data_IF_114852637395
#
_entry.id   IF_114852637395
#
_cell.length_a   1.000
_cell.length_b   1.000
_cell.length_c   1.000
_cell.angle_alpha   90.00
_cell.angle_beta   90.00
_cell.angle_gamma   90.00
#
_symmetry.space_group_name_H-M   'P 1'
#
loop_
_entity.id
_entity.type
_entity.pdbx_description
1 polymer ?
#
# COMPACT_ATOMS: atom_id res chain seq x y z
N UNK A 1 29.98 -11.25 21.21
CA UNK A 1 30.57 -10.61 20.28
C UNK A 1 29.29 -9.80 19.57
N UNK A 2 29.88 -8.45 19.32
CA UNK A 2 28.78 -7.53 18.42
C UNK A 2 28.61 -7.72 17.22
N UNK A 3 27.24 -8.06 17.03
CA UNK A 3 26.98 -8.03 15.51
C UNK A 3 27.12 -7.33 14.71
N UNK A 4 28.01 -6.85 13.25
CA UNK A 4 28.30 -5.72 12.60
C UNK A 4 26.98 -4.95 12.01
N UNK A 5 26.61 -4.05 13.13
CA UNK A 5 25.34 -3.32 11.96
C UNK A 5 25.18 -2.99 10.65
N UNK A 6 23.97 -3.51 9.79
CA UNK A 6 23.91 -3.28 8.56
C UNK A 6 23.94 -1.89 8.20
N UNK A 7 24.05 -1.69 7.16
CA UNK A 7 23.77 -0.21 6.37
C UNK A 7 22.59 0.02 6.72
N UNK A 8 21.49 -0.34 6.67
CA UNK A 8 19.89 0.42 6.93
C UNK A 8 20.09 0.22 8.48
N UNK A 9 20.66 -0.22 9.46
CA UNK A 9 21.01 -0.07 10.60
C UNK A 9 21.30 1.20 11.01
N UNK A 10 22.73 1.54 10.40
CA UNK A 10 23.43 2.71 10.50
C UNK A 10 23.18 3.56 9.62
N UNK A 11 21.96 3.76 9.09
CA UNK A 11 21.34 4.63 8.37
C UNK A 11 20.23 5.41 9.13
N UNK A 12 19.64 3.97 10.04
CA UNK A 12 18.25 4.16 10.83
C UNK A 12 18.50 4.67 12.39
N UNK A 13 19.83 4.58 12.74
CA UNK A 13 20.40 5.06 13.80
C UNK A 13 20.92 6.50 14.06
N UNK A 14 21.47 7.01 12.72
CA UNK A 14 21.76 8.52 12.62
C UNK A 14 20.33 8.97 12.43
N UNK A 15 19.40 8.66 12.03
CA UNK A 15 17.98 9.24 11.74
C UNK A 15 17.51 9.60 13.56
N UNK A 16 17.73 8.18 14.31
CA UNK A 16 17.33 8.42 15.53
C UNK A 16 17.81 9.68 16.25
N UNK A 17 19.47 10.10 16.19
CA UNK A 17 20.33 10.56 16.89
C UNK A 17 20.13 12.10 16.70
N UNK A 18 19.47 12.76 15.03
CA UNK A 18 19.27 13.80 14.85
C UNK A 18 17.99 14.06 14.64
N UNK A 19 16.76 13.21 15.14
CA UNK A 19 15.72 13.59 14.87
C UNK A 19 14.51 13.15 15.89
N UNK A 20 13.75 14.15 16.52
CA UNK A 20 12.31 13.99 17.61
C UNK A 20 11.73 12.80 17.14
N UNK A 21 11.10 11.72 18.19
CA UNK A 21 9.86 10.65 17.79
C UNK A 21 9.08 11.24 16.98
N UNK A 22 8.28 12.91 17.16
CA UNK A 22 7.80 13.22 16.52
C UNK A 22 7.72 13.09 14.58
N UNK A 23 9.24 13.43 14.85
CA UNK A 23 9.32 13.63 13.08
C UNK A 23 9.98 12.79 12.81
N UNK A 24 10.41 11.48 13.47
CA UNK A 24 10.38 10.21 12.60
C UNK A 24 9.08 9.68 12.22
N UNK A 25 8.14 9.40 13.46
CA UNK A 25 6.59 8.86 13.07
C UNK A 25 5.92 9.63 12.57
N UNK A 26 6.16 10.91 11.65
CA UNK A 26 5.56 11.69 10.99
C UNK A 26 5.90 12.35 9.59
N UNK A 27 7.00 12.79 9.43
CA UNK A 27 7.50 13.76 8.28
C UNK A 27 8.41 12.65 7.85
N UNK A 28 9.37 12.32 8.28
CA UNK A 28 10.28 11.12 7.94
C UNK A 28 9.48 9.81 7.32
N UNK A 29 8.67 9.35 8.26
CA UNK A 29 8.10 8.26 7.80
C UNK A 29 7.39 8.28 6.70
N UNK A 30 6.63 9.48 6.49
CA UNK A 30 6.26 9.80 5.68
C UNK A 30 6.68 10.09 4.19
N UNK A 31 8.17 10.99 4.16
CA UNK A 31 8.96 10.89 3.16
C UNK A 31 9.50 9.63 2.99
N UNK A 32 10.05 8.78 3.72
CA UNK A 32 10.32 7.46 3.66
C UNK A 32 9.30 6.72 2.19
N UNK A 33 7.97 6.00 3.12
CA UNK A 33 6.42 6.10 2.74
C UNK A 33 6.46 6.45 1.54
N UNK A 34 6.31 7.77 0.88
CA UNK A 34 6.24 7.99 -0.77
C UNK A 34 7.15 7.81 -1.19
N UNK A 35 8.14 7.67 -0.60
CA UNK A 35 9.25 7.42 -1.70
C UNK A 35 9.24 6.37 -1.82
N UNK A 36 9.39 4.93 -1.19
CA UNK A 36 9.22 4.02 -1.76
C UNK A 36 8.25 3.74 -2.37
N UNK A 37 6.58 4.28 -2.14
CA UNK A 37 5.40 4.09 -2.81
C UNK A 37 5.65 4.33 -4.63
N UNK A 38 6.02 5.36 -4.67
CA UNK A 38 6.27 6.25 -5.86
C UNK A 38 7.50 5.74 -6.98
N UNK A 39 8.71 5.48 -5.88
CA UNK A 39 9.93 4.13 -7.11
C UNK A 39 8.79 3.04 -7.00
N UNK A 40 7.97 2.15 -6.19
CA UNK A 40 7.57 0.85 -6.77
C UNK A 40 6.54 1.35 -8.12
N UNK A 41 6.00 2.08 -8.27
CA UNK A 41 5.37 2.21 -9.28
C UNK A 41 5.91 2.73 -10.74
N UNK A 42 7.07 2.66 -10.56
CA UNK A 42 8.47 3.06 -11.93
C UNK A 42 8.09 1.63 -12.72
N UNK A 43 8.50 0.47 -12.26
CA UNK A 43 8.62 -0.78 -13.10
C UNK A 43 7.20 -1.07 -14.30
N UNK A 44 6.25 -0.93 -13.21
CA UNK A 44 4.84 -0.79 -13.91
C UNK A 44 4.46 0.24 -15.01
N UNK A 45 5.09 1.50 -14.73
CA UNK A 45 5.22 2.42 -15.82
C UNK A 45 6.28 2.03 -17.34
N UNK A 46 7.53 1.04 -16.81
CA UNK A 46 7.77 1.03 -17.49
C UNK A 46 7.46 -0.16 -18.49
N UNK A 47 6.91 -1.05 -17.83
CA UNK A 47 5.99 -1.86 -18.65
C UNK A 47 5.15 -1.15 -19.76
N UNK A 48 4.54 -0.50 -18.94
CA UNK A 48 3.29 -0.01 -20.36
C UNK A 48 4.08 0.48 -21.22
N UNK A 49 5.07 1.61 -21.03
CA UNK A 49 5.42 2.52 -22.09
C UNK A 49 6.18 1.07 -22.95
N UNK A 50 7.32 -0.03 -22.49
CA UNK A 50 7.78 -0.64 -23.70
C UNK A 50 7.15 -1.66 -23.72
N UNK A 51 5.67 -2.09 -23.48
CA UNK A 51 4.82 -2.58 -23.55
C UNK A 51 4.92 -4.22 -23.11
N UNK A 52 5.85 -4.19 -22.19
CA UNK A 52 5.96 -5.28 -21.64
C UNK A 52 4.94 -5.84 -20.76
N UNK A 53 4.88 -7.31 -20.51
CA UNK A 53 3.77 -8.35 -19.97
C UNK A 53 2.66 -7.20 -20.12
N UNK A 54 1.80 -6.97 -21.21
CA UNK A 54 0.41 -6.58 -21.44
C UNK A 54 -0.17 -7.25 -21.17
N UNK A 55 -0.41 -8.96 -21.19
CA UNK A 55 -1.35 -10.09 -21.17
C UNK A 55 -1.15 -10.60 -19.72
N UNK A 56 -0.46 -9.34 -19.00
CA UNK A 56 -0.58 -9.60 -17.55
C UNK A 56 -1.70 -8.51 -16.84
N UNK A 57 -1.78 -7.16 -17.76
CA UNK A 57 -2.65 -6.10 -17.56
C UNK A 57 -4.13 -6.21 -17.31
N UNK A 58 -4.08 -5.87 -15.86
CA UNK A 58 -5.74 -5.70 -15.63
C UNK A 58 -6.44 -4.70 -16.07
N UNK A 59 -6.31 -3.41 -16.24
CA UNK A 59 -6.97 -2.57 -16.83
C UNK A 59 -6.41 -2.24 -18.49
N UNK A 60 -7.92 -2.49 -19.39
CA UNK A 60 -7.44 -2.88 -20.87
C UNK A 60 -7.83 -1.16 -21.34
N UNK A 61 -7.36 -0.47 -20.78
CA UNK A 61 -7.50 0.95 -20.83
C UNK A 61 -6.45 1.75 -21.13
N UNK A 62 -6.24 2.06 -22.43
CA UNK A 62 -4.85 2.52 -22.82
C UNK A 62 -4.97 4.27 -21.80
N UNK A 63 -3.69 4.13 -21.22
CA UNK A 63 -3.49 5.59 -20.31
C UNK A 63 -2.61 6.35 -20.78
N UNK A 64 -3.26 7.25 -21.48
CA UNK A 64 -2.49 8.55 -22.11
C UNK A 64 -2.09 9.61 -21.22
N UNK A 65 -0.87 9.94 -21.51
CA UNK A 65 -0.01 10.95 -20.64
C UNK A 65 -0.56 11.89 -19.91
N UNK A 66 -2.01 12.54 -20.61
CA UNK A 66 -2.13 13.12 -19.70
C UNK A 66 -3.75 12.88 -18.77
N UNK A 67 -3.99 11.60 -18.45
CA UNK A 67 -4.78 10.73 -17.94
C UNK A 67 -3.64 9.99 -16.62
N UNK A 68 -2.35 9.78 -17.17
CA UNK A 68 -1.23 9.26 -16.26
C UNK A 68 -1.34 11.01 -15.33
N UNK A 69 -1.12 11.89 -15.87
CA UNK A 69 -0.74 13.15 -15.08
C UNK A 69 -1.85 13.30 -14.14
N UNK A 70 -2.95 13.56 -14.54
CA UNK A 70 -4.31 13.77 -13.51
C UNK A 70 -3.97 12.57 -12.98
N UNK A 71 -3.24 11.59 -12.82
CA UNK A 71 -3.75 10.54 -11.89
C UNK A 71 -2.93 10.67 -10.81
N UNK A 72 -1.34 10.99 -11.10
CA UNK A 72 -0.06 11.17 -9.74
C UNK A 72 -0.40 12.16 -9.18
N UNK A 73 -0.91 13.52 -9.76
CA UNK A 73 -1.41 15.11 -9.08
C UNK A 73 -2.29 14.45 -8.21
N UNK A 74 -3.30 14.07 -8.67
CA UNK A 74 -4.59 13.33 -7.85
C UNK A 74 -3.97 13.04 -6.46
N UNK A 75 -3.41 11.74 -7.12
CA UNK A 75 -2.79 10.58 -5.87
C UNK A 75 -1.87 11.95 -5.42
N UNK A 76 -0.65 12.57 -5.31
CA UNK A 76 0.00 13.45 -4.66
C UNK A 76 -0.83 14.10 -3.24
N UNK A 77 -1.88 14.99 -3.94
CA UNK A 77 -2.69 15.86 -3.24
C UNK A 77 -3.43 15.09 -1.82
N UNK A 78 -4.12 13.88 -2.65
CA UNK A 78 -4.55 13.03 -1.49
C UNK A 78 -3.55 12.51 -0.12
N UNK A 79 -1.96 12.21 -0.74
CA UNK A 79 -0.83 11.69 0.38
C UNK A 79 -0.67 12.80 0.62
N UNK A 80 -0.59 14.35 0.37
CA UNK A 80 0.07 15.60 1.12
C UNK A 80 -1.46 15.89 1.69
N UNK A 81 -2.35 15.76 1.55
CA UNK A 81 -3.68 16.69 2.31
C UNK A 81 -4.39 15.85 2.76
N UNK A 82 -4.42 14.43 2.97
CA UNK A 82 -5.57 13.34 4.07
C UNK A 82 -3.81 12.59 4.58
N UNK A 83 -3.12 11.86 3.93
CA UNK A 83 -2.38 11.17 4.84
C UNK A 83 -1.53 11.76 5.57
N UNK A 84 -1.11 12.36 5.32
CA UNK A 84 0.18 13.18 5.94
C UNK A 84 -0.25 14.44 7.20
N UNK A 85 -1.82 14.85 7.32
CA UNK A 85 -2.60 14.71 8.44
C UNK A 85 -2.74 14.16 9.13
N UNK A 86 -3.17 13.00 8.47
CA UNK A 86 -3.93 11.63 9.19
C UNK A 86 -2.85 11.07 10.38
N UNK A 87 -1.70 10.99 10.15
CA UNK A 87 -0.10 10.62 10.93
C UNK A 87 -0.17 11.85 11.84
N UNK A 88 -0.16 12.68 11.57
CA UNK A 88 0.43 14.09 12.46
C UNK A 88 -0.70 13.81 13.32
N UNK A 89 -1.97 14.10 13.19
CA UNK A 89 -3.39 14.26 14.22
C UNK A 89 -3.60 12.50 14.72
N UNK A 90 -2.70 11.44 14.49
CA UNK A 90 -3.00 10.26 15.04
C UNK A 90 -2.35 10.03 15.91
N UNK A 91 -0.37 10.86 15.89
CA UNK A 91 0.66 10.67 16.61
C UNK A 91 0.34 10.44 17.92
N UNK A 92 -0.22 11.49 18.77
CA UNK A 92 -0.41 11.44 20.00
C UNK A 92 -1.05 9.73 20.52
N UNK A 93 -2.11 9.46 19.87
CA UNK A 93 -2.82 7.81 20.01
C UNK A 93 -1.77 6.86 20.24
N UNK A 94 -1.09 6.88 18.98
CA UNK A 94 -0.46 5.56 18.73
C UNK A 94 0.63 6.08 19.72
N UNK A 95 1.49 6.97 20.31
CA UNK A 95 2.08 7.12 20.91
C UNK A 95 1.83 6.48 22.89
N UNK A 96 0.54 7.01 23.01
CA UNK A 96 -0.32 6.64 24.70
C UNK A 96 -0.09 5.12 24.04
N UNK A 97 -0.51 4.26 22.85
CA UNK A 97 -0.42 2.98 22.74
C UNK A 97 1.08 2.36 22.78
N UNK A 98 2.09 2.95 22.62
CA UNK A 98 3.51 2.77 22.68
C UNK A 98 4.36 2.42 21.78
N UNK A 99 4.06 3.49 21.10
CA UNK A 99 4.82 3.57 19.99
C UNK A 99 6.56 4.39 20.01
N UNK A 100 7.71 3.51 19.37
CA UNK A 100 8.84 3.55 20.06
C UNK A 100 9.74 3.33 18.93
N UNK A 101 10.73 4.57 18.97
CA UNK A 101 11.74 4.53 17.50
C UNK A 101 12.25 3.36 17.48
N UNK A 102 12.56 3.40 18.38
CA UNK A 102 13.93 2.15 19.16
C UNK A 102 14.12 0.92 18.08
N UNK A 103 14.76 0.29 17.78
CA UNK A 103 15.21 -0.91 17.05
C UNK A 103 14.58 -2.28 17.85
N UNK A 104 14.27 -3.41 16.90
CA UNK A 104 13.99 -3.58 15.88
C UNK A 104 13.00 -2.37 15.12
N UNK A 105 13.51 -2.76 13.79
CA UNK A 105 12.22 -2.27 12.84
C UNK A 105 11.19 -3.41 12.52
N UNK A 106 10.29 -2.87 12.41
CA UNK A 106 8.83 -3.85 12.08
C UNK A 106 9.22 -4.44 10.42
N UNK A 107 8.23 -5.23 10.07
CA UNK A 107 8.59 -6.02 8.53
C UNK A 107 7.60 -5.73 7.66
N UNK A 108 6.85 -4.57 7.67
CA UNK A 108 5.86 -4.42 6.91
C UNK A 108 5.47 -3.71 5.90
N UNK A 109 7.08 -3.55 5.24
CA UNK A 109 7.14 -2.76 4.42
C UNK A 109 6.93 -3.08 3.41
N UNK A 110 7.18 -4.51 3.02
CA UNK A 110 6.93 -5.23 1.79
C UNK A 110 5.57 -5.37 1.69
N UNK A 111 4.33 -5.74 2.28
CA UNK A 111 3.35 -5.48 2.68
C UNK A 111 2.33 -4.13 1.51
N UNK A 112 2.83 -3.36 1.98
CA UNK A 112 2.36 -2.32 1.29
C UNK A 112 2.47 -1.87 -0.34
N UNK A 113 4.18 -2.40 -0.83
CA UNK A 113 3.74 -2.31 -2.12
C UNK A 113 3.43 -3.46 -2.38
N UNK A 114 3.42 -4.71 -1.54
CA UNK A 114 2.12 -5.76 -2.66
C UNK A 114 0.99 -5.03 -2.88
N UNK A 115 0.25 -4.68 -1.92
CA UNK A 115 -0.91 -3.88 -2.06
C UNK A 115 -1.56 -3.25 -2.81
N UNK A 116 -0.41 -2.20 -3.54
CA UNK A 116 -0.64 -0.80 -4.14
C UNK A 116 0.34 -0.53 -5.86
N UNK A 117 0.94 -2.22 -5.92
CA UNK A 117 1.39 -2.42 -6.74
C UNK A 117 0.79 -2.00 -8.16
N UNK A 118 -0.22 -2.42 -8.53
CA UNK A 118 -1.84 -2.57 -9.64
C UNK A 118 -1.42 -3.68 -10.43
N UNK A 119 -0.47 -5.11 -9.34
CA UNK A 119 -0.13 -6.06 -10.41
C UNK A 119 -0.91 -7.75 -9.32
N UNK A 120 -1.06 -8.43 -10.33
CA UNK A 120 -1.00 -9.82 -8.91
C UNK A 120 -0.78 -10.64 -9.28
N UNK A 121 0.65 -10.94 -8.52
CA UNK A 121 1.52 -12.06 -9.62
C UNK A 121 1.27 -13.06 -8.74
N UNK A 122 1.39 -14.46 -9.01
CA UNK A 122 0.93 -15.56 -9.23
C UNK A 122 2.42 -16.52 -7.60
N UNK A 123 3.13 -15.59 -7.58
CA UNK A 123 3.98 -15.32 -5.91
C UNK A 123 3.78 -14.84 -5.02
N UNK A 124 2.88 -13.86 -5.31
CA UNK A 124 2.26 -12.81 -4.15
C UNK A 124 2.22 -13.52 -3.09
N UNK A 125 3.04 -12.91 -2.34
CA UNK A 125 2.84 -13.62 -0.36
C UNK A 125 1.21 -13.07 -0.17
N UNK A 126 0.53 -12.68 0.12
CA UNK A 126 -1.10 -13.11 -0.67
C UNK A 126 -1.91 -13.75 -1.00
N UNK A 127 -1.15 -14.61 -2.22
CA UNK A 127 -1.68 -15.87 -2.23
C UNK A 127 -1.44 -16.92 -1.32
N UNK A 128 -1.07 -17.01 -0.45
CA UNK A 128 -0.15 -18.06 0.49
C UNK A 128 -0.73 -18.23 1.77
N UNK A 129 -1.32 -16.41 2.06
CA UNK A 129 -2.07 -15.81 3.50
C UNK A 129 -3.31 -15.91 2.96
N UNK A 130 -4.00 -16.99 4.07
CA UNK A 130 -5.58 -16.80 3.91
C UNK A 130 -6.72 -15.85 4.42
N UNK A 131 -5.68 -14.83 5.17
CA UNK A 131 -6.71 -13.62 5.79
C UNK A 131 -5.91 -12.54 5.16
N UNK A 132 -5.17 -12.30 4.14
CA UNK A 132 -4.47 -11.46 3.70
C UNK A 132 -4.68 -10.63 2.26
N UNK A 133 -5.03 -9.33 2.45
CA UNK A 133 -5.69 -8.39 1.41
C UNK A 133 -4.18 -7.97 0.34
N UNK A 134 -4.31 -8.76 -1.02
CA UNK A 134 -3.22 -8.31 -2.36
C UNK A 134 -3.85 -6.61 -2.57
N UNK A 135 -2.82 -7.08 -3.65
CA UNK A 135 -3.54 -5.95 -4.71
C UNK A 135 -4.96 -6.05 -5.68
N UNK A 136 -5.44 -6.91 -5.73
CA UNK A 136 -7.12 -7.36 -6.42
C UNK A 136 -7.98 -6.92 -5.13
N UNK A 137 -7.50 -7.01 -3.83
CA UNK A 137 -8.64 -6.74 -2.81
C UNK A 137 -8.59 -5.33 -2.78
N UNK A 138 -7.28 -4.76 -2.98
CA UNK A 138 -7.42 -3.25 -2.82
C UNK A 138 -7.64 -2.27 -4.35
N UNK A 139 -7.70 -3.13 -5.12
CA UNK A 139 -7.83 -2.68 -6.86
C UNK A 139 -9.75 -2.61 -6.23
N UNK A 140 -9.83 -3.56 -5.69
CA UNK A 140 -11.92 -3.67 -5.81
C UNK A 140 -12.33 -2.55 -4.74
N UNK A 141 -11.28 -2.46 -3.50
CA UNK A 141 -11.57 -1.70 -2.87
C UNK A 141 -11.90 -0.44 -3.54
N UNK A 142 -10.96 0.24 -4.44
CA UNK A 142 -10.73 1.68 -5.33
C UNK A 142 -11.92 1.68 -6.52
N UNK A 143 -12.09 0.31 -6.92
CA UNK A 143 -13.55 1.01 -7.72
C UNK A 143 -14.67 0.42 -7.74
N UNK A 144 -15.18 0.13 -5.92
CA UNK A 144 -16.05 0.38 -5.55
C UNK A 144 -16.43 1.66 -4.51
N UNK A 145 -15.11 2.13 -4.18
CA UNK A 145 -15.43 3.65 -2.87
C UNK A 145 -16.15 4.41 -3.68
N UNK A 146 -16.07 5.12 -5.06
CA UNK A 146 -17.06 6.01 -5.09
C UNK A 146 -18.44 5.33 -6.00
N UNK A 147 -18.87 3.93 -5.64
CA UNK A 147 -20.13 3.85 -6.20
C UNK A 147 -20.98 2.46 -5.42
N UNK A 148 -19.85 2.20 -4.14
CA UNK A 148 -20.78 1.69 -3.39
C UNK A 148 -19.70 1.61 -1.83
N UNK A 149 -20.61 1.56 -0.70
CA UNK A 149 -19.74 1.39 0.49
C UNK A 149 -19.85 0.15 1.17
N UNK A 150 -18.43 -0.02 1.32
CA UNK A 150 -17.54 -1.36 1.63
C UNK A 150 -16.18 -2.00 1.15
N UNK A 151 -15.74 -3.10 1.29
CA UNK A 151 -14.12 -3.29 1.27
C UNK A 151 -12.88 -2.49 2.15
N UNK A 152 -13.66 -1.92 3.23
CA UNK A 152 -12.67 -1.16 4.01
C UNK A 152 -10.91 -1.41 3.87
N UNK A 153 -10.84 -2.21 4.37
CA UNK A 153 -9.43 -3.06 4.79
C UNK A 153 -8.15 -3.00 3.27
N UNK A 154 -7.11 -2.80 3.47
CA UNK A 154 -6.25 -2.65 2.84
C UNK A 154 -5.71 -4.00 2.69
N UNK A 155 -5.30 -4.40 3.65
CA UNK A 155 -4.57 -6.01 4.11
C UNK A 155 -5.71 -7.12 4.81
N UNK A 156 -6.11 -6.04 5.75
CA UNK A 156 -6.50 -7.16 6.91
C UNK A 156 -8.17 -7.84 6.69
N UNK A 157 -8.34 -8.38 5.37
CA UNK A 157 -9.59 -8.73 4.80
C UNK A 157 -10.28 -9.68 5.62
N UNK A 158 -9.98 -10.19 6.58
CA UNK A 158 -10.65 -10.81 7.79
C UNK A 158 -11.59 -9.65 8.79
N UNK A 159 -10.86 -8.83 8.94
CA UNK A 159 -12.56 -7.54 9.62
C UNK A 159 -13.34 -7.11 8.80
N UNK A 160 -13.38 -7.31 7.27
CA UNK A 160 -14.45 -7.33 6.37
C UNK A 160 -14.86 -8.62 5.95
N UNK A 161 -14.59 -9.31 6.50
CA UNK A 161 -15.21 -10.58 6.30
C UNK A 161 -16.10 -10.88 7.62
N UNK A 162 -15.66 -10.34 8.74
CA UNK A 162 -16.00 -10.47 10.37
C UNK A 162 -17.49 -9.36 10.15
N UNK A 163 -17.23 -7.97 9.65
CA UNK A 163 -18.23 -7.30 9.60
C UNK A 163 -19.05 -7.36 8.23
N UNK A 164 -18.81 -8.49 6.95
CA UNK A 164 -19.67 -8.84 5.51
C UNK A 164 -19.18 -7.56 4.63
N UNK A 165 -18.30 -6.94 4.70
CA UNK A 165 -18.51 -5.69 4.10
C UNK A 165 -17.35 -5.89 2.87
N UNK A 166 -16.89 -7.51 3.05
CA UNK A 166 -16.28 -7.67 1.77
C UNK A 166 -17.62 -8.47 0.65
N UNK A 167 -18.89 -8.36 1.15
CA UNK A 167 -19.53 -9.15 0.38
C UNK A 167 -20.03 -9.15 -1.20
N UNK A 168 -19.88 -7.62 -1.84
CA UNK A 168 -19.66 -7.23 -2.98
C UNK A 168 -18.30 -7.97 -4.02
N UNK A 169 -16.83 -7.78 -2.85
CA UNK A 169 -15.93 -8.60 -3.72
C UNK A 169 -16.14 -10.33 -3.92
N UNK A 170 -16.43 -10.74 -3.29
CA UNK A 170 -16.76 -12.06 -3.37
C UNK A 170 -17.50 -12.55 -4.27
N UNK A 171 -18.71 -11.85 -4.39
CA UNK A 171 -20.34 -11.20 -5.22
C UNK A 171 -19.39 -11.20 -6.82
N UNK A 172 -18.07 -10.68 -6.97
CA UNK A 172 -17.96 -10.57 -8.41
C UNK A 172 -16.62 -11.44 -8.41
N UNK A 173 -15.70 -11.89 -7.39
CA UNK A 173 -14.99 -13.21 -7.63
C UNK A 173 -15.27 -14.36 -7.51
N UNK A 174 -16.34 -14.72 -7.36
CA UNK A 174 -17.39 -15.65 -7.90
C UNK A 174 -17.64 -15.84 -9.29
N UNK A 175 -17.11 -17.77 -9.51
CA UNK A 175 -16.55 -17.57 -11.50
C UNK A 175 -18.33 -17.26 -11.47
N UNK A 176 -18.48 -16.86 -12.76
CA UNK A 176 -19.72 -16.82 -13.45
C UNK A 176 -20.07 -18.32 -13.72
N UNK A 177 -21.16 -18.74 -12.86
CA UNK A 177 -21.30 -20.16 -12.56
C UNK A 177 -21.80 -20.46 -14.47
N UNK A 178 -21.51 -21.11 -15.35
CA UNK A 178 -22.01 -20.50 -17.12
C UNK A 178 -23.58 -21.67 -16.60
N UNK A 179 -24.68 -20.55 -17.36
CA UNK A 179 -26.15 -21.62 -17.18
C UNK A 179 -26.10 -22.44 -17.57
N UNK A 180 -25.55 -24.01 -17.17
CA UNK A 180 -26.11 -24.58 -18.25
C UNK A 180 -27.82 -24.99 -18.58
#
# INVERSE_FOLDING_TARGET
>A
MAVPMSAIESAWQLLIANFTEFQLATVITFLLHETVFFLSGLPSLLFERFGLFAKYKIQKRSNTSAYQNRCVLRLILYHVSVNLPVMILSYPAFKFMGLRSSLPLPHWVLETVEAHSGYHFPWSPSNFLPLYGGSDFHDYHHRVLYTKSGNYASTFVYMDWLFRTDNGYRKAKRPLRSKK
#
